data_IF_761623791417
#
_entry.id   IF_761623791417
#
_cell.length_a   1.000
_cell.length_b   1.000
_cell.length_c   1.000
_cell.angle_alpha   90.00
_cell.angle_beta   90.00
_cell.angle_gamma   90.00
#
_symmetry.space_group_name_H-M   'P 1'
#
loop_
_entity.id
_entity.type
_entity.pdbx_description
1 polymer ?
#
# COMPACT_ATOMS: atom_id res chain seq x y z
N UNK A 1 3.11 34.25 -4.75
CA UNK A 1 3.02 32.84 -5.28
C UNK A 1 1.73 32.42 -5.17
N UNK A 2 1.33 32.37 -6.04
CA UNK A 2 0.21 31.59 -6.48
C UNK A 2 -0.02 29.72 -5.39
N UNK A 3 -0.87 29.66 -4.55
CA UNK A 3 -0.98 28.37 -3.62
C UNK A 3 -2.07 27.26 -4.12
N UNK A 4 -2.36 27.70 -5.46
CA UNK A 4 -3.36 26.90 -6.11
C UNK A 4 -2.78 25.99 -7.22
N UNK A 5 -1.71 25.76 -7.54
CA UNK A 5 -0.97 24.86 -8.15
C UNK A 5 -0.35 23.38 -7.53
N UNK A 6 -0.81 22.69 -7.21
CA UNK A 6 -0.58 21.45 -6.87
C UNK A 6 -1.57 20.70 -6.69
N UNK A 7 -2.55 20.71 -7.37
CA UNK A 7 -3.97 19.62 -7.58
C UNK A 7 -2.64 18.34 -7.67
N UNK A 8 -2.88 17.42 -6.34
CA UNK A 8 -2.08 15.93 -6.60
C UNK A 8 -3.02 15.17 -7.19
N UNK A 9 -3.13 15.27 -8.58
CA UNK A 9 -3.86 14.44 -9.30
C UNK A 9 -3.92 12.80 -8.43
N UNK A 10 -5.67 12.67 -7.42
CA UNK A 10 -6.01 11.69 -7.37
C UNK A 10 -5.60 10.58 -8.28
N UNK A 11 -4.82 9.31 -7.77
CA UNK A 11 -4.59 8.51 -8.29
C UNK A 11 -6.29 7.72 -8.80
N UNK A 12 -6.32 7.15 -9.55
CA UNK A 12 -7.96 6.48 -10.42
C UNK A 12 -7.42 4.88 -9.89
N UNK A 13 -8.61 4.04 -9.89
CA UNK A 13 -8.50 2.88 -10.02
C UNK A 13 -9.54 2.49 -11.13
N UNK A 14 -9.25 2.22 -12.40
CA UNK A 14 -9.61 1.71 -13.74
C UNK A 14 -10.12 0.22 -13.54
N UNK A 15 -11.47 -0.17 -13.68
CA UNK A 15 -11.82 -1.51 -14.02
C UNK A 15 -12.74 -1.67 -15.21
N UNK A 16 -11.70 -2.37 -15.78
CA UNK A 16 -11.81 -2.84 -17.48
C UNK A 16 -12.16 -4.03 -17.36
N UNK A 17 -13.76 -4.74 -17.51
CA UNK A 17 -14.65 -5.46 -17.79
C UNK A 17 -15.30 -5.99 -18.82
N UNK A 18 -15.99 -7.08 -18.89
CA UNK A 18 -16.76 -7.65 -20.17
C UNK A 18 -16.62 -8.77 -20.15
N UNK A 19 -17.74 -9.74 -21.41
CA UNK A 19 -17.81 -10.89 -21.05
C UNK A 19 -16.55 -11.74 -21.36
N UNK A 20 -16.17 -13.03 -21.57
CA UNK A 20 -15.00 -13.83 -22.81
C UNK A 20 -15.19 -13.24 -23.74
N UNK A 21 -13.87 -13.50 -24.30
CA UNK A 21 -14.21 -12.65 -25.53
C UNK A 21 -14.20 -11.22 -26.09
N UNK A 22 -14.71 -10.31 -25.27
CA UNK A 22 -14.91 -9.01 -25.26
C UNK A 22 -14.21 -8.77 -25.68
N UNK A 23 -12.51 -8.76 -25.54
CA UNK A 23 -11.23 -8.26 -25.88
C UNK A 23 -10.63 -7.21 -24.99
N UNK A 24 -10.82 -7.63 -23.79
CA UNK A 24 -10.30 -6.96 -22.54
C UNK A 24 -8.70 -6.85 -22.46
N UNK A 25 -8.00 -8.18 -22.44
CA UNK A 25 -6.31 -7.55 -22.46
C UNK A 25 -5.97 -6.93 -24.17
N UNK A 26 -6.64 -6.93 -25.16
CA UNK A 26 -6.27 -6.30 -26.65
C UNK A 26 -6.26 -4.84 -25.83
N UNK A 27 -7.77 -4.39 -25.48
CA UNK A 27 -8.48 -3.31 -24.88
C UNK A 27 -6.77 -2.43 -24.13
N UNK A 28 -6.46 -3.46 -23.31
CA UNK A 28 -5.75 -2.57 -22.23
C UNK A 28 -4.16 -2.83 -22.71
N UNK A 29 -3.81 -3.52 -23.37
CA UNK A 29 -2.55 -3.16 -24.11
C UNK A 29 -2.34 -1.60 -25.29
N UNK A 30 -3.72 -1.78 -25.85
CA UNK A 30 -4.13 -0.76 -27.09
C UNK A 30 -3.85 1.05 -26.08
N UNK A 31 -4.56 0.73 -24.82
CA UNK A 31 -4.89 2.12 -24.45
C UNK A 31 -4.12 2.49 -23.11
N UNK A 32 -3.28 1.49 -22.32
CA UNK A 32 -2.82 1.56 -21.06
C UNK A 32 -1.21 1.19 -20.85
N UNK A 33 -0.95 -0.02 -21.56
CA UNK A 33 0.17 -0.17 -21.61
C UNK A 33 1.60 0.90 -22.34
N UNK A 34 2.19 0.37 -21.78
CA UNK A 34 3.77 1.32 -22.09
C UNK A 34 3.27 2.83 -21.88
N UNK A 35 2.34 3.73 -21.03
CA UNK A 35 1.93 4.89 -20.72
C UNK A 35 2.96 5.74 -19.74
N UNK A 36 3.16 4.98 -19.06
CA UNK A 36 4.38 5.38 -17.94
C UNK A 36 3.29 5.81 -16.65
N UNK A 37 1.79 6.18 -16.68
CA UNK A 37 1.04 6.83 -15.99
C UNK A 37 0.01 5.68 -15.51
N UNK A 38 0.42 4.62 -15.95
CA UNK A 38 -0.63 3.45 -15.89
C UNK A 38 0.54 2.41 -14.93
N UNK A 39 0.02 1.71 -14.21
CA UNK A 39 0.33 0.38 -13.72
C UNK A 39 -1.09 -0.88 -14.24
N UNK A 40 -1.11 -1.71 -14.79
CA UNK A 40 -2.00 -2.79 -15.78
C UNK A 40 -1.41 -4.11 -14.95
N UNK A 41 -2.97 -4.34 -13.74
CA UNK A 41 -3.09 -5.77 -13.06
C UNK A 41 -3.32 -6.53 -14.91
N UNK A 42 -2.79 -7.49 -15.33
CA UNK A 42 -3.24 -8.61 -16.37
C UNK A 42 -2.32 -9.56 -16.17
N UNK A 43 -2.96 -10.96 -15.45
CA UNK A 43 -2.29 -11.97 -15.14
C UNK A 43 -2.17 -12.81 -15.90
N UNK A 44 -2.84 -12.75 -16.81
CA UNK A 44 -2.52 -13.53 -18.35
C UNK A 44 -1.54 -12.71 -18.56
N UNK A 45 -1.35 -11.48 -18.88
CA UNK A 45 -0.15 -11.10 -19.47
C UNK A 45 0.72 -11.34 -18.57
N UNK A 46 0.97 -11.12 -17.15
CA UNK A 46 2.16 -11.50 -16.85
C UNK A 46 2.74 -12.87 -16.56
N UNK A 47 1.50 -13.96 -16.65
CA UNK A 47 1.91 -15.18 -16.93
C UNK A 47 2.98 -15.33 -18.01
N UNK A 48 2.25 -15.06 -19.28
CA UNK A 48 2.76 -15.30 -20.54
C UNK A 48 4.29 -14.93 -20.42
N UNK A 49 4.37 -12.92 -20.14
CA UNK A 49 5.66 -12.61 -19.67
C UNK A 49 6.68 -13.23 -19.19
N UNK A 50 6.50 -13.99 -17.99
CA UNK A 50 7.63 -14.69 -16.75
C UNK A 50 7.43 -16.06 -16.82
N UNK A 51 6.49 -17.02 -18.01
CA UNK A 51 6.48 -18.26 -18.03
C UNK A 51 6.71 -18.42 -19.48
N UNK A 52 6.24 -17.89 -20.30
CA UNK A 52 5.52 -18.04 -21.71
C UNK A 52 4.53 -18.91 -21.70
N UNK A 53 3.96 -19.26 -20.88
CA UNK A 53 2.93 -19.96 -21.00
C UNK A 53 1.61 -18.90 -19.58
N UNK A 54 0.30 -19.73 -20.17
CA UNK A 54 -0.80 -19.53 -19.07
C UNK A 54 -1.09 -20.58 -17.64
N UNK A 55 -0.28 -21.98 -18.11
CA UNK A 55 -0.32 -22.48 -17.13
C UNK A 55 0.08 -22.41 -15.73
N UNK A 56 0.46 -21.75 -15.35
CA UNK A 56 0.70 -20.98 -13.61
C UNK A 56 -0.95 -20.88 -13.07
N UNK A 57 -0.96 -20.11 -14.30
CA UNK A 57 -3.24 -19.53 -13.49
C UNK A 57 -3.66 -20.77 -13.55
N UNK A 58 -3.47 -21.74 -14.54
CA UNK A 58 -4.64 -23.41 -13.89
C UNK A 58 -4.10 -23.54 -13.28
N UNK A 59 -3.32 -23.54 -12.17
CA UNK A 59 -2.92 -24.28 -11.33
C UNK A 59 -3.74 -24.28 -9.71
N UNK A 60 -4.79 -24.98 -9.56
CA UNK A 60 -5.63 -24.55 -8.29
C UNK A 60 -5.16 -24.73 -6.88
N UNK A 61 -3.85 -25.26 -7.15
CA UNK A 61 -3.74 -25.51 -5.37
C UNK A 61 -2.60 -24.57 -5.21
N UNK A 62 -2.59 -23.66 -5.95
CA UNK A 62 -1.87 -21.86 -5.63
C UNK A 62 -0.04 -22.55 -5.93
N UNK A 63 0.28 -22.80 -6.90
CA UNK A 63 1.92 -23.38 -6.74
C UNK A 63 2.71 -22.10 -6.53
N UNK A 64 3.76 -22.51 -6.40
CA UNK A 64 5.16 -21.16 -6.50
C UNK A 64 4.73 -20.12 -7.70
N UNK A 65 4.45 -20.58 -8.56
CA UNK A 65 4.44 -19.65 -9.89
C UNK A 65 3.29 -18.79 -9.94
N UNK A 66 1.87 -19.62 -9.69
CA UNK A 66 1.06 -18.45 -9.75
C UNK A 66 1.38 -17.60 -8.36
N UNK A 67 1.60 -17.83 -6.79
CA UNK A 67 1.93 -17.05 -6.02
C UNK A 67 3.15 -16.13 -6.33
N UNK A 68 3.89 -16.06 -6.82
CA UNK A 68 5.14 -15.18 -7.76
C UNK A 68 3.87 -14.15 -8.78
N UNK A 69 3.18 -14.80 -9.17
CA UNK A 69 2.33 -13.40 -9.75
C UNK A 69 1.40 -13.04 -9.20
N UNK A 70 0.85 -13.26 -7.86
CA UNK A 70 -0.21 -12.48 -7.27
C UNK A 70 1.07 -11.41 -6.44
N UNK A 71 1.65 -12.61 -5.75
CA UNK A 71 2.72 -11.64 -4.81
C UNK A 71 3.22 -9.68 -5.97
N UNK A 72 3.90 -10.56 -6.54
CA UNK A 72 4.57 -9.50 -7.77
C UNK A 72 3.62 -8.27 -7.97
N UNK A 73 2.59 -8.47 -8.03
CA UNK A 73 1.52 -7.45 -8.26
C UNK A 73 0.81 -6.38 -7.36
N UNK A 74 0.94 -7.26 -5.74
CA UNK A 74 0.78 -6.55 -4.69
C UNK A 74 2.05 -5.57 -4.63
N UNK A 75 3.48 -5.91 -4.16
CA UNK A 75 4.62 -4.96 -4.35
C UNK A 75 4.16 -3.92 -5.26
N UNK A 76 4.51 -4.14 -6.53
CA UNK A 76 4.24 -3.58 -7.57
C UNK A 76 3.18 -2.31 -7.54
N UNK A 77 2.35 -2.94 -7.29
CA UNK A 77 0.90 -2.08 -7.44
C UNK A 77 0.36 -0.91 -6.61
N UNK A 78 1.48 -1.24 -4.93
CA UNK A 78 1.55 -0.89 -4.09
C UNK A 78 2.78 0.58 -4.48
N UNK A 79 3.82 0.26 -4.86
CA UNK A 79 4.83 1.52 -5.63
C UNK A 79 4.35 2.25 -6.80
N UNK A 80 3.47 2.02 -7.23
CA UNK A 80 2.46 2.72 -8.72
C UNK A 80 1.82 3.86 -8.13
N UNK A 81 1.17 3.16 -6.96
CA UNK A 81 0.31 4.33 -6.16
C UNK A 81 1.19 5.18 -5.72
N UNK A 82 2.53 4.93 -4.92
CA UNK A 82 3.76 5.93 -4.41
C UNK A 82 3.91 6.85 -5.50
N UNK A 83 4.40 6.27 -6.73
CA UNK A 83 4.92 6.75 -7.34
C UNK A 83 3.71 7.78 -8.47
N UNK A 84 2.13 8.14 -7.93
CA UNK A 84 1.28 8.46 -8.46
C UNK A 84 0.30 8.16 -10.02
N UNK A 85 0.95 6.57 -10.07
CA UNK A 85 0.41 6.25 -11.16
C UNK A 85 -1.28 5.65 -10.58
N UNK A 86 -1.81 5.76 -12.03
CA UNK A 86 -3.82 5.22 -11.79
C UNK A 86 -3.36 3.18 -11.90
N UNK A 87 -3.95 2.95 -11.01
CA UNK A 87 -4.47 1.17 -11.26
C UNK A 87 -4.84 1.13 -12.55
N UNK A 88 -4.98 0.21 -13.49
CA UNK A 88 -5.45 -0.57 -14.25
C UNK A 88 -5.76 -2.04 -14.48
N UNK A 89 -7.11 -2.41 -13.62
CA UNK A 89 -7.78 -3.52 -13.23
C UNK A 89 -8.67 -4.65 -14.51
N UNK A 90 -7.61 -5.53 -15.29
CA UNK A 90 -8.62 -6.30 -15.75
C UNK A 90 -9.69 -7.11 -14.87
N UNK A 91 -10.49 -6.76 -14.59
CA UNK A 91 -11.56 -7.57 -14.03
C UNK A 91 -12.76 -8.27 -14.85
N UNK A 92 -13.61 -9.65 -14.56
CA UNK A 92 -14.59 -10.09 -14.76
C UNK A 92 -15.87 -9.74 -14.04
N UNK A 93 -16.51 -9.44 -14.30
CA UNK A 93 -17.78 -8.97 -13.15
C UNK A 93 -19.03 -9.51 -13.36
N UNK A 94 -19.21 -11.07 -12.86
CA UNK A 94 -20.01 -11.89 -13.34
C UNK A 94 -20.08 -12.37 -12.15
N UNK A 95 -21.05 -12.82 -11.96
CA UNK A 95 -22.43 -13.97 -10.39
C UNK A 95 -22.37 -12.78 -9.48
N UNK A 96 -22.25 -13.81 -7.92
CA UNK A 96 -23.37 -13.14 -7.15
C UNK A 96 -22.65 -12.20 -5.81
N UNK A 97 -21.03 -12.34 -6.48
CA UNK A 97 -20.22 -11.37 -5.20
C UNK A 97 -19.94 -9.70 -5.76
N UNK A 98 -21.04 -9.63 -5.91
CA UNK A 98 -21.09 -7.77 -6.01
C UNK A 98 -20.65 -7.41 -4.48
N UNK A 99 -21.17 -8.09 -3.33
CA UNK A 99 -20.79 -7.37 -2.25
C UNK A 99 -19.28 -6.98 -2.11
N UNK A 100 -18.46 -7.99 -2.57
CA UNK A 100 -17.12 -8.21 -2.09
C UNK A 100 -16.52 -6.75 -2.89
N UNK A 101 -17.17 -6.60 -4.18
CA UNK A 101 -16.27 -5.95 -4.93
C UNK A 101 -17.27 -4.04 -4.67
N UNK A 102 -17.90 -4.39 -4.30
CA UNK A 102 -18.49 -2.97 -3.70
C UNK A 102 -17.71 -2.28 -2.73
N UNK A 103 -17.81 -3.41 -1.57
CA UNK A 103 -16.73 -2.78 -0.38
C UNK A 103 -15.20 -2.38 -0.89
N UNK A 104 -14.69 -3.31 -1.94
CA UNK A 104 -13.35 -2.49 -2.61
C UNK A 104 -13.64 -1.25 -3.01
N UNK A 105 -14.51 -1.46 -3.59
CA UNK A 105 -14.80 0.71 -4.08
C UNK A 105 -15.07 1.33 -2.96
N UNK A 106 -16.07 1.14 -1.89
CA UNK A 106 -15.69 2.08 -0.85
C UNK A 106 -14.45 1.94 0.08
N UNK A 107 -13.38 0.82 0.21
CA UNK A 107 -12.39 1.03 0.85
C UNK A 107 -11.57 2.23 -0.64
N UNK A 108 -11.38 1.86 -1.63
CA UNK A 108 -10.83 3.06 -2.56
C UNK A 108 -11.35 3.96 -2.49
N UNK A 109 -12.33 4.48 -2.30
CA UNK A 109 -13.13 5.90 -2.18
C UNK A 109 -12.33 6.30 -0.94
N UNK A 110 -12.86 5.67 0.54
CA UNK A 110 -12.54 6.00 1.75
C UNK A 110 -11.08 6.49 1.84
N UNK A 111 -9.92 6.11 1.09
CA UNK A 111 -8.60 6.53 0.83
C UNK A 111 -8.21 7.32 -0.24
N UNK A 112 -9.73 7.97 -1.02
CA UNK A 112 -9.71 9.50 -2.04
C UNK A 112 -9.21 9.06 -2.78
N UNK A 113 -9.35 7.38 -3.73
CA UNK A 113 -9.00 7.45 -4.88
C UNK A 113 -10.40 7.25 -5.70
N UNK A 114 -10.80 7.67 -6.86
CA UNK A 114 -11.35 8.03 -8.02
C UNK A 114 -11.40 6.76 -8.51
N UNK A 115 -12.50 5.68 -8.87
CA UNK A 115 -12.90 4.73 -9.33
C UNK A 115 -13.67 5.20 -10.78
N UNK A 116 -12.77 4.52 -11.78
CA UNK A 116 -13.52 4.37 -12.98
C UNK A 116 -14.11 2.91 -13.20
N UNK A 117 -15.02 3.23 -14.25
CA UNK A 117 -15.70 1.76 -14.55
C UNK A 117 -16.30 1.66 -16.00
N UNK A 118 -14.99 0.81 -17.02
CA UNK A 118 -15.26 0.52 -18.21
C UNK A 118 -15.95 -0.89 -18.88
N UNK A 119 -16.80 -0.72 -19.65
CA UNK A 119 -17.34 -2.07 -19.67
C UNK A 119 -17.27 -2.49 -21.45
N UNK A 120 -16.52 -2.99 -21.39
CA UNK A 120 -16.58 -3.91 -23.05
C UNK A 120 -17.65 -4.21 -23.40
N UNK A 121 -18.22 -4.18 -24.50
CA UNK A 121 -19.85 -4.87 -25.18
C UNK A 121 -19.39 -5.45 -26.48
N UNK A 122 -19.60 -6.75 -26.57
CA UNK A 122 -19.90 -7.55 -27.80
C UNK A 122 -20.55 -8.79 -28.09
N UNK A 123 -21.13 -9.13 -29.20
CA UNK A 123 -21.90 -9.84 -28.85
C UNK A 123 -21.81 -10.95 -28.62
N UNK A 124 -22.72 -12.32 -28.06
CA UNK A 124 -21.86 -13.43 -27.77
C UNK A 124 -21.72 -14.53 -28.86
N UNK A 125 -22.17 -14.48 -29.60
CA UNK A 125 -21.57 -15.56 -30.77
C UNK A 125 -20.28 -14.85 -31.30
N UNK A 126 -20.19 -13.22 -31.32
CA UNK A 126 -18.51 -13.19 -31.79
C UNK A 126 -17.58 -13.47 -30.93
N UNK A 127 -17.84 -13.24 -29.39
CA UNK A 127 -17.07 -13.48 -28.22
C UNK A 127 -16.85 -15.13 -28.17
N UNK A 128 -17.74 -16.14 -28.48
CA UNK A 128 -17.16 -17.70 -28.56
C UNK A 128 -16.32 -17.86 -29.93
N UNK A 129 -16.72 -16.82 -30.99
CA UNK A 129 -15.89 -17.29 -32.10
C UNK A 129 -14.40 -16.74 -31.45
N UNK A 130 -14.33 -15.80 -30.98
CA UNK A 130 -12.77 -15.08 -30.74
C UNK A 130 -12.30 -16.41 -29.92
N UNK A 131 -13.12 -16.47 -28.65
CA UNK A 131 -12.31 -17.68 -27.84
C UNK A 131 -11.69 -18.87 -28.80
N UNK A 132 -13.05 -19.38 -29.80
CA UNK A 132 -12.60 -20.17 -30.66
C UNK A 132 -11.16 -20.81 -31.29
N UNK A 133 -11.21 -18.91 -31.79
CA UNK A 133 -10.12 -18.71 -32.56
C UNK A 133 -8.32 -18.86 -32.03
N UNK A 134 -8.80 -18.61 -30.80
CA UNK A 134 -7.42 -18.29 -30.00
C UNK A 134 -7.18 -19.23 -28.70
N UNK A 135 -7.63 -20.45 -29.11
CA UNK A 135 -7.56 -22.26 -28.72
C UNK A 135 -6.82 -22.03 -27.63
N UNK A 136 -6.05 -22.85 -27.32
CA UNK A 136 -5.09 -23.10 -25.94
C UNK A 136 -4.37 -21.37 -25.44
N UNK A 137 -3.89 -20.91 -26.04
CA UNK A 137 -3.79 -19.40 -26.06
C UNK A 137 -4.67 -18.95 -25.03
N UNK A 138 -5.99 -18.87 -25.11
CA UNK A 138 -7.10 -18.18 -24.12
C UNK A 138 -7.06 -19.07 -23.14
N UNK A 139 -7.15 -17.43 -22.13
CA UNK A 139 -7.39 -17.70 -20.50
C UNK A 139 -8.70 -17.47 -19.86
N UNK A 140 -9.97 -17.89 -19.57
CA UNK A 140 -10.83 -17.01 -18.73
C UNK A 140 -10.15 -16.20 -17.71
N UNK A 141 -10.87 -15.13 -17.88
CA UNK A 141 -10.89 -13.81 -16.85
C UNK A 141 -11.37 -14.18 -16.00
N UNK A 142 -12.72 -14.94 -16.02
CA UNK A 142 -13.33 -15.75 -14.56
C UNK A 142 -12.77 -15.99 -13.75
N UNK A 143 -12.03 -16.84 -13.81
CA UNK A 143 -10.65 -17.56 -12.98
C UNK A 143 -9.82 -17.22 -12.21
N UNK A 144 -9.69 -15.78 -12.33
CA UNK A 144 -9.08 -14.78 -12.12
C UNK A 144 -9.53 -13.57 -10.90
N UNK A 145 -10.54 -14.05 -11.38
CA UNK A 145 -12.09 -12.67 -10.57
C UNK A 145 -11.52 -12.34 -9.24
N UNK A 146 -11.16 -13.63 -7.85
CA UNK A 146 -10.80 -14.00 -6.57
C UNK A 146 -9.12 -13.12 -6.48
N UNK A 147 -8.44 -13.86 -7.77
CA UNK A 147 -7.16 -13.33 -7.08
C UNK A 147 -7.04 -11.76 -7.40
N UNK A 148 -7.13 -11.70 -8.59
CA UNK A 148 -7.28 -9.80 -8.91
C UNK A 148 -7.61 -9.03 -7.64
N UNK A 149 -8.97 -9.69 -7.12
CA UNK A 149 -9.48 -8.62 -5.98
C UNK A 149 -8.79 -9.26 -4.04
N UNK A 150 -8.11 -10.18 -4.39
CA UNK A 150 -7.50 -9.99 -2.90
C UNK A 150 -6.32 -9.36 -3.18
N UNK A 151 -5.10 -9.50 -4.60
CA UNK A 151 -4.12 -8.36 -5.05
C UNK A 151 -4.96 -6.95 -4.58
N UNK A 152 -5.70 -6.50 -5.02
CA UNK A 152 -6.37 -5.19 -5.10
C UNK A 152 -6.43 -4.54 -3.57
N UNK A 153 -7.28 -5.71 -3.19
CA UNK A 153 -7.64 -5.67 -1.22
C UNK A 153 -5.64 -5.53 -0.51
N UNK A 154 -5.13 -6.17 -0.70
CA UNK A 154 -3.86 -6.33 -0.35
C UNK A 154 -3.37 -4.92 -0.25
N UNK A 155 -3.41 -4.32 -1.74
CA UNK A 155 -2.54 -3.12 -1.85
C UNK A 155 -2.83 -1.97 -1.46
N UNK A 156 -4.52 -1.97 -1.35
CA UNK A 156 -4.96 -0.88 -0.44
C UNK A 156 -4.96 -0.74 0.99
N UNK A 157 -4.96 -1.99 1.54
CA UNK A 157 -4.70 -1.92 3.11
C UNK A 157 -2.88 -1.54 3.19
N UNK A 158 -2.12 -1.76 2.40
CA UNK A 158 -0.67 -1.71 2.60
C UNK A 158 -0.94 -0.11 2.69
N UNK A 159 -1.59 0.19 1.05
CA UNK A 159 -1.47 1.64 1.56
C UNK A 159 -2.00 2.30 2.30
N UNK A 160 -3.29 1.78 2.96
CA UNK A 160 -3.91 2.40 3.98
C UNK A 160 -3.05 2.54 4.98
N UNK A 161 -1.90 1.68 5.65
CA UNK A 161 -1.60 1.48 6.30
C UNK A 161 -0.24 2.44 6.36
N UNK A 162 0.57 2.56 4.99
CA UNK A 162 1.29 3.59 4.79
C UNK A 162 1.08 5.05 4.51
N UNK A 163 -0.06 5.66 4.00
CA UNK A 163 -0.42 6.91 4.11
C UNK A 163 -0.81 6.98 5.48
N UNK A 164 -1.48 6.56 6.13
CA UNK A 164 -1.75 7.05 8.00
C UNK A 164 -0.14 6.89 8.66
N UNK A 165 1.03 6.79 7.63
CA UNK A 165 1.94 6.97 8.38
C UNK A 165 2.85 8.23 7.87
N UNK A 166 2.82 8.77 8.96
CA UNK A 166 3.61 10.11 8.78
C UNK A 166 4.95 9.82 9.82
N UNK A 167 6.51 10.10 9.23
CA UNK A 167 7.20 10.33 9.71
C UNK A 167 7.49 11.28 10.55
N UNK A 168 8.21 11.53 12.08
CA UNK A 168 8.07 13.38 12.50
C UNK A 168 9.25 13.19 12.53
N UNK A 169 10.06 12.55 12.87
CA UNK A 169 11.42 12.56 13.53
C UNK A 169 12.51 11.02 13.41
N UNK A 170 13.63 12.03 12.84
CA UNK A 170 14.62 10.59 13.08
C UNK A 170 16.02 10.75 13.74
N UNK A 171 15.96 10.10 15.10
CA UNK A 171 17.26 10.10 15.78
C UNK A 171 18.06 8.93 15.89
N UNK A 172 18.74 9.47 16.26
CA UNK A 172 20.22 8.76 16.23
C UNK A 172 19.99 8.32 17.64
N UNK A 173 19.79 6.79 17.78
CA UNK A 173 20.17 6.21 18.93
C UNK A 173 21.61 5.03 19.29
N UNK A 174 21.84 4.30 20.68
CA UNK A 174 23.03 3.74 20.74
C UNK A 174 23.18 2.61 19.74
N UNK A 175 22.07 1.77 19.37
CA UNK A 175 22.23 0.92 18.42
C UNK A 175 21.84 0.87 17.06
N UNK A 176 21.53 2.39 16.44
CA UNK A 176 20.63 2.45 15.18
C UNK A 176 20.07 3.77 15.26
N UNK A 177 19.41 3.71 13.94
CA UNK A 177 18.44 4.99 13.58
C UNK A 177 16.76 4.72 13.88
N UNK A 178 16.09 5.62 15.15
CA UNK A 178 15.09 5.38 15.69
C UNK A 178 14.03 6.44 14.69
N UNK A 179 13.36 5.76 14.28
CA UNK A 179 12.21 6.66 13.81
C UNK A 179 10.87 6.54 14.16
N UNK A 180 10.37 7.76 14.60
CA UNK A 180 9.17 8.01 14.77
C UNK A 180 8.47 8.18 13.61
N UNK A 181 6.79 7.65 14.46
CA UNK A 181 5.98 7.75 13.31
C UNK A 181 4.28 8.33 13.57
N UNK A 182 3.89 9.02 13.17
CA UNK A 182 2.78 9.41 13.54
C UNK A 182 1.18 8.51 13.07
N UNK A 183 1.00 7.69 12.85
CA UNK A 183 -0.33 6.95 12.96
C UNK A 183 -1.65 7.92 12.84
N UNK A 184 -2.66 8.45 11.39
CA UNK A 184 -3.50 8.55 11.58
C UNK A 184 -4.47 7.28 11.87
N UNK A 185 -5.15 7.49 12.92
CA UNK A 185 -6.48 6.47 13.17
C UNK A 185 -8.18 7.34 12.75
N UNK A 186 -8.85 6.57 13.27
CA UNK A 186 -10.61 7.20 12.92
C UNK A 186 -10.95 7.97 13.65
N UNK A 187 -10.06 8.21 15.22
CA UNK A 187 -10.48 9.25 15.90
C UNK A 187 -9.20 10.04 16.60
N UNK A 188 -8.49 9.58 16.68
CA UNK A 188 -7.50 10.18 17.34
C UNK A 188 -6.05 9.99 16.63
N UNK A 189 -4.95 10.82 16.55
CA UNK A 189 -3.88 10.50 15.82
C UNK A 189 -2.96 9.48 16.95
N UNK A 190 -1.90 8.40 16.75
CA UNK A 190 -1.65 7.44 17.60
C UNK A 190 0.00 7.85 16.93
N UNK A 191 1.12 7.52 17.91
CA UNK A 191 2.49 7.39 17.74
C UNK A 191 3.38 6.57 18.07
N UNK A 192 4.23 5.80 17.63
CA UNK A 192 5.00 4.76 17.54
C UNK A 192 6.50 5.18 17.08
N UNK A 193 7.45 3.98 17.60
CA UNK A 193 8.80 4.21 16.98
C UNK A 193 9.47 2.99 16.57
N UNK A 194 10.34 3.19 15.59
CA UNK A 194 11.14 1.79 15.01
C UNK A 194 12.45 1.85 15.14
N UNK A 195 13.25 1.19 15.65
CA UNK A 195 14.54 0.97 15.70
C UNK A 195 15.02 -0.29 13.91
N UNK A 196 16.14 0.78 13.29
CA UNK A 196 16.81 0.19 12.64
C UNK A 196 17.35 -1.48 13.23
N UNK A 197 16.44 -2.43 12.82
CA UNK A 197 17.03 -4.04 12.85
C UNK A 197 15.68 -4.34 13.66
N UNK A 198 14.98 -3.66 13.99
CA UNK A 198 14.09 -4.62 15.03
C UNK A 198 12.89 -5.52 14.00
N UNK A 199 12.78 -6.44 14.30
CA UNK A 199 11.94 -7.91 14.01
C UNK A 199 10.57 -7.28 14.89
N UNK A 200 9.68 -6.83 14.04
CA UNK A 200 8.62 -6.59 14.82
C UNK A 200 6.82 -8.12 14.45
N UNK A 201 6.15 -8.42 14.81
CA UNK A 201 4.94 -9.22 15.01
C UNK A 201 3.60 -8.89 14.89
N UNK A 202 3.43 -7.01 14.92
CA UNK A 202 2.23 -6.52 15.37
C UNK A 202 2.24 -5.32 16.09
N UNK A 203 1.15 -4.47 16.13
CA UNK A 203 0.65 -3.56 17.21
C UNK A 203 0.24 -3.79 18.10
N UNK A 204 0.38 -3.41 19.16
CA UNK A 204 -0.45 -3.25 21.17
C UNK A 204 -0.37 -1.85 21.71
N UNK A 205 -1.31 -1.45 21.68
CA UNK A 205 -1.76 -0.14 22.65
C UNK A 205 -1.27 -0.23 24.18
N UNK A 206 -0.39 0.70 24.91
CA UNK A 206 0.37 1.12 25.74
C UNK A 206 -0.20 0.50 27.00
N UNK A 207 -1.31 0.63 27.28
CA UNK A 207 -1.97 0.10 28.39
C UNK A 207 -1.70 -1.89 28.43
N UNK A 208 -1.36 -2.20 27.54
CA UNK A 208 -1.43 -4.12 27.29
C UNK A 208 0.13 -4.63 27.87
N UNK A 209 1.02 -3.91 27.54
CA UNK A 209 2.49 -4.24 27.04
C UNK A 209 3.52 -4.76 28.37
N UNK A 210 2.36 -5.68 29.88
CA UNK A 210 2.59 -5.89 30.72
C UNK A 210 3.43 -7.65 30.46
N UNK A 211 3.60 -8.27 30.03
CA UNK A 211 4.07 -9.50 29.64
C UNK A 211 5.09 -9.82 28.48
N UNK A 212 5.78 -10.98 28.85
CA UNK A 212 7.28 -11.15 28.08
C UNK A 212 6.74 -12.11 27.01
N UNK A 213 6.59 -11.39 25.57
CA UNK A 213 6.62 -12.27 24.79
C UNK A 213 8.00 -12.28 23.72
N UNK A 214 8.56 -13.16 23.11
CA UNK A 214 9.72 -12.87 22.38
C UNK A 214 9.66 -12.50 21.38
N UNK A 215 9.22 -11.55 20.62
CA UNK A 215 8.84 -11.01 20.13
C UNK A 215 8.64 -9.55 20.44
N UNK A 216 9.49 -8.23 20.08
CA UNK A 216 8.70 -7.53 21.09
C UNK A 216 7.87 -6.69 20.15
N UNK A 217 6.17 -6.42 20.79
CA UNK A 217 5.53 -5.96 20.25
C UNK A 217 5.42 -4.18 19.87
N UNK A 218 4.93 -4.03 18.82
CA UNK A 218 5.49 -2.54 18.65
C UNK A 218 3.79 -1.52 19.81
N UNK A 219 4.94 -0.58 20.23
CA UNK A 219 3.59 -0.17 21.27
C UNK A 219 2.87 1.45 20.64
N UNK A 220 1.57 1.59 20.53
CA UNK A 220 1.01 2.75 20.04
C UNK A 220 0.67 3.29 21.54
N UNK A 221 1.49 4.66 21.37
CA UNK A 221 0.59 6.45 21.97
C UNK A 221 0.19 7.13 22.03
N UNK A 222 -0.99 7.70 22.89
CA UNK A 222 -2.09 8.35 22.21
C UNK A 222 -1.47 9.78 22.16
N UNK A 223 -0.10 10.03 22.44
CA UNK A 223 0.42 11.99 21.79
C UNK A 223 1.65 11.71 22.04
N UNK A 224 2.51 12.40 21.21
CA UNK A 224 3.62 12.70 20.92
C UNK A 224 5.04 12.80 21.73
N UNK A 225 4.54 13.12 23.11
CA UNK A 225 5.42 13.46 24.02
C UNK A 225 5.45 12.17 24.95
N UNK A 226 4.21 11.39 25.24
CA UNK A 226 4.50 9.90 25.66
C UNK A 226 5.17 9.24 24.52
N UNK A 227 5.32 9.17 23.68
CA UNK A 227 6.25 8.39 22.64
C UNK A 227 7.67 9.18 22.94
N UNK A 228 7.81 10.27 22.93
CA UNK A 228 9.49 10.95 23.05
C UNK A 228 9.79 10.32 24.28
N UNK A 229 8.90 10.38 25.44
CA UNK A 229 9.31 10.30 26.82
C UNK A 229 9.69 8.28 27.01
N UNK A 230 9.06 7.60 26.21
CA UNK A 230 8.98 6.48 26.09
C UNK A 230 10.63 6.10 25.08
N UNK A 231 10.46 6.29 24.22
CA UNK A 231 12.25 6.52 23.81
C UNK A 231 13.74 6.74 24.60
N UNK A 232 13.27 8.27 25.02
CA UNK A 232 14.77 8.51 26.47
C UNK A 232 14.25 7.54 27.44
N UNK A 233 13.64 7.11 28.23
CA UNK A 233 13.12 5.65 29.16
C UNK A 233 14.26 4.83 28.69
N UNK A 234 13.91 4.29 27.29
CA UNK A 234 14.19 2.92 26.40
C UNK A 234 15.76 3.27 26.62
N UNK A 235 16.66 4.48 25.86
CA UNK A 235 17.63 4.20 25.32
C UNK A 235 18.58 5.39 25.90
N UNK A 236 17.62 6.06 27.44
CA UNK A 236 18.77 7.02 27.94
C UNK A 236 18.94 8.39 27.47
N UNK A 237 18.37 9.34 27.94
CA UNK A 237 18.53 10.51 27.38
C UNK A 237 20.03 11.12 26.36
N UNK A 238 21.14 10.72 27.22
CA UNK A 238 22.06 11.33 26.95
C UNK A 238 22.65 10.90 25.50
N UNK A 239 22.17 9.14 25.24
CA UNK A 239 22.75 9.06 24.42
C UNK A 239 21.82 8.81 22.98
N UNK A 240 20.93 9.66 22.81
CA UNK A 240 20.38 10.17 21.38
C UNK A 240 20.45 11.46 21.11
N UNK A 241 20.33 11.64 20.03
CA UNK A 241 20.22 12.73 19.32
C UNK A 241 19.38 13.13 17.89
N UNK A 242 18.69 13.77 17.66
CA UNK A 242 17.43 14.48 16.48
C UNK A 242 18.46 14.55 15.31
N UNK A 243 18.19 13.83 14.74
CA UNK A 243 19.15 13.54 13.30
C UNK A 243 17.92 14.67 12.50
N UNK A 244 16.57 14.82 12.45
CA UNK A 244 15.66 15.30 11.15
C UNK A 244 14.24 15.20 12.26
N UNK A 245 13.52 16.64 12.44
CA UNK A 245 12.07 16.98 12.85
C UNK A 245 11.33 17.94 11.95
N UNK A 246 9.82 17.39 11.70
CA UNK A 246 9.11 17.86 10.50
C UNK A 246 8.65 19.14 11.33
N UNK A 247 8.71 20.73 10.77
CA UNK A 247 8.84 21.87 11.55
C UNK A 247 7.65 22.08 12.37
N UNK A 248 6.38 21.73 12.08
CA UNK A 248 4.96 21.62 13.05
C UNK A 248 5.19 20.65 14.18
N UNK A 249 6.07 20.06 14.20
CA UNK A 249 6.61 19.35 15.92
C UNK A 249 7.70 19.85 16.45
N UNK A 250 8.31 20.46 16.11
CA UNK A 250 9.60 21.23 16.35
C UNK A 250 8.94 21.89 18.01
N UNK A 251 8.53 22.56 18.04
CA UNK A 251 8.17 22.73 19.01
C UNK A 251 7.84 21.99 20.42
N UNK A 252 6.96 20.55 20.33
CA UNK A 252 6.64 19.80 20.96
C UNK A 252 7.95 18.97 21.39
N UNK A 253 8.87 18.70 20.58
CA UNK A 253 9.43 17.80 20.50
C UNK A 253 10.87 18.82 21.39
N UNK A 254 10.67 20.07 21.10
CA UNK A 254 11.65 20.79 21.83
C UNK A 254 11.21 20.99 23.49
N UNK A 255 10.03 21.02 23.71
CA UNK A 255 9.30 21.66 25.20
C UNK A 255 9.94 19.94 25.88
N UNK A 256 9.16 18.91 25.21
CA UNK A 256 10.08 17.66 26.13
C UNK A 256 11.71 17.42 26.54
N UNK A 257 12.41 18.13 25.34
CA UNK A 257 13.74 18.46 25.58
C UNK A 257 14.13 19.68 26.16
N UNK A 258 13.84 20.40 26.33
CA UNK A 258 13.90 21.60 27.41
C UNK A 258 13.46 21.77 28.32
N UNK A 259 14.36 20.49 29.23
CA UNK A 259 13.92 20.40 30.54
C UNK A 259 14.24 19.38 31.23
N UNK A 260 14.89 17.95 30.67
CA UNK A 260 15.91 17.41 30.46
C UNK A 260 17.50 17.31 30.21
N UNK A 261 17.96 18.19 29.29
CA UNK A 261 19.39 18.03 28.82
C UNK A 261 20.25 19.75 28.51
N UNK A 262 21.75 19.31 28.83
CA UNK A 262 22.59 19.98 28.19
C UNK A 262 22.88 19.02 27.14
N UNK A 263 22.49 19.48 26.10
CA UNK A 263 23.07 18.71 24.65
C UNK A 263 24.09 20.03 24.19
N UNK A 264 25.19 20.07 24.06
CA UNK A 264 26.11 20.58 22.93
C UNK A 264 25.33 20.41 21.71
N UNK A 265 25.47 21.75 20.82
CA UNK A 265 24.53 22.08 19.36
C UNK A 265 23.15 21.99 19.18
N UNK A 266 22.60 21.87 20.49
CA UNK A 266 20.92 22.55 20.84
C UNK A 266 20.49 23.75 19.15
N UNK A 267 21.12 24.83 19.94
CA UNK A 267 20.59 25.70 18.74
C UNK A 267 21.20 25.73 17.53
N UNK A 268 22.00 24.67 16.95
CA UNK A 268 22.65 24.69 15.34
C UNK A 268 21.32 24.01 14.67
N UNK A 269 20.62 23.47 15.45
CA UNK A 269 19.36 23.10 14.94
C UNK A 269 17.99 23.27 14.89
N UNK A 270 17.78 24.50 15.73
CA UNK A 270 16.57 25.40 15.41
C UNK A 270 16.90 26.48 14.38
N UNK A 271 17.68 26.54 13.70
CA UNK A 271 18.58 27.43 12.81
C UNK A 271 18.24 27.17 11.26
#
# INVERSE_FOLDING_TARGET
MDLRKSIKTMNKIIFVTGIPGAGKSTFLRRKYFDRGQYFVMDMAEESLRKFGSLSPLKDEDYGEQRLSIINGFGDKGLFALFDGKDLVIEHNVVGEDWDEFFDLLQKAKRLGFYTEWIHLHVEDETAKQRIQMAGDGYYVSESLMYDVLMVLEGILEDYELNVQLEEIASIKGPRGIIQLFEKQSESVPVFFFTEEHSHYSGFKSAEIFQEEDAVKPMVLFNNLKEALEAIFDQYELKKVSILTVKDRFKAIVEETFNGKMDVPYWEEFLN
#
